data_IF_724718922053
#
_entry.id   IF_724718922053
#
_cell.length_a   1.000
_cell.length_b   1.000
_cell.length_c   1.000
_cell.angle_alpha   90.00
_cell.angle_beta   90.00
_cell.angle_gamma   90.00
#
_symmetry.space_group_name_H-M   'P 1'
#
loop_
_entity.id
_entity.type
_entity.pdbx_description
1 polymer ?
#
# COMPACT_ATOMS: atom_id res chain seq x y z
N UNK A 1 27.91 -0.21 -13.42
CA UNK A 1 26.89 -0.13 -14.01
C UNK A 1 26.40 -1.77 -13.33
N UNK A 2 25.77 -1.53 -12.31
CA UNK A 2 25.29 -2.65 -11.16
C UNK A 2 23.98 -2.48 -10.76
N UNK A 3 23.59 -1.21 -10.57
CA UNK A 3 21.84 -0.64 -10.15
C UNK A 3 20.77 -1.08 -10.78
N UNK A 4 20.81 -1.06 -11.74
CA UNK A 4 19.81 -1.35 -12.90
C UNK A 4 19.42 -3.01 -12.87
N UNK A 5 19.97 -3.88 -12.18
CA UNK A 5 19.46 -5.39 -12.04
C UNK A 5 19.49 -5.74 -11.20
N UNK A 6 19.55 -4.69 -10.28
CA UNK A 6 19.00 -5.18 -8.57
C UNK A 6 17.68 -4.66 -8.63
N UNK A 7 17.02 -3.46 -8.84
CA UNK A 7 16.12 -2.85 -9.28
C UNK A 7 15.20 -3.53 -9.67
N UNK A 8 15.30 -4.31 -11.09
CA UNK A 8 14.60 -4.75 -11.59
C UNK A 8 14.64 -6.20 -11.08
N UNK A 9 15.16 -6.92 -10.31
CA UNK A 9 14.91 -8.32 -9.39
C UNK A 9 14.00 -8.13 -7.99
N UNK A 10 14.30 -6.93 -7.49
CA UNK A 10 13.33 -6.67 -6.21
C UNK A 10 11.98 -5.93 -6.92
N UNK A 11 11.81 -5.15 -8.08
CA UNK A 11 10.38 -5.35 -8.63
C UNK A 11 9.94 -6.17 -9.14
N UNK A 12 10.50 -7.71 -9.34
CA UNK A 12 9.96 -8.94 -9.78
C UNK A 12 9.33 -9.98 -8.29
N UNK A 13 10.47 -9.92 -7.06
CA UNK A 13 10.08 -10.14 -6.07
C UNK A 13 8.83 -9.56 -5.71
N UNK A 14 8.32 -8.50 -5.52
CA UNK A 14 7.48 -7.80 -5.13
C UNK A 14 6.59 -7.83 -5.96
N UNK A 15 6.47 -7.93 -7.12
CA UNK A 15 5.38 -8.87 -8.21
C UNK A 15 4.50 -10.24 -7.58
N UNK A 16 6.07 -11.10 -7.47
CA UNK A 16 5.96 -12.26 -7.23
C UNK A 16 5.42 -12.53 -5.94
N UNK A 17 5.38 -11.48 -4.68
CA UNK A 17 4.35 -11.61 -3.55
C UNK A 17 3.34 -10.83 -3.67
N UNK A 18 2.93 -9.82 -4.31
CA UNK A 18 1.21 -9.39 -4.83
C UNK A 18 0.96 -11.36 -5.80
N UNK A 19 1.51 -11.95 -6.84
CA UNK A 19 1.06 -12.85 -7.11
C UNK A 19 0.30 -13.60 -5.96
N UNK A 20 1.55 -14.17 -5.33
CA UNK A 20 1.39 -14.90 -4.55
C UNK A 20 0.04 -14.99 -3.32
N UNK A 21 -0.04 -13.59 -2.65
CA UNK A 21 -1.14 -12.76 -2.14
C UNK A 21 -2.46 -13.19 -3.30
N UNK A 22 -3.03 -12.89 -4.21
CA UNK A 22 -3.98 -12.43 -4.97
C UNK A 22 -4.18 -14.12 -5.55
N UNK A 23 -3.22 -14.92 -5.56
CA UNK A 23 -3.61 -16.65 -6.28
C UNK A 23 -4.64 -17.34 -5.82
N UNK A 24 -4.69 -17.12 -4.25
CA UNK A 24 -5.48 -17.97 -3.31
C UNK A 24 -7.32 -17.83 -3.50
N UNK A 25 -7.44 -16.69 -3.99
CA UNK A 25 -8.49 -15.59 -3.93
C UNK A 25 -9.03 -16.21 -5.76
N UNK A 26 -8.46 -16.27 -6.55
CA UNK A 26 -8.06 -16.50 -8.02
C UNK A 26 -8.44 -18.09 -7.77
N UNK A 27 -7.97 -18.95 -6.99
CA UNK A 27 -8.57 -20.48 -7.04
C UNK A 27 -9.69 -20.38 -7.00
N UNK A 28 -9.94 -20.06 -6.23
CA UNK A 28 -11.81 -20.27 -4.75
C UNK A 28 -12.48 -19.64 -6.30
N UNK A 29 -12.38 -18.60 -7.06
CA UNK A 29 -13.03 -17.96 -8.37
C UNK A 29 -12.97 -19.26 -9.85
N UNK A 30 -11.70 -19.85 -9.37
CA UNK A 30 -11.94 -20.67 -10.82
C UNK A 30 -12.81 -21.85 -9.77
N UNK A 31 -12.55 -22.65 -8.59
CA UNK A 31 -13.23 -24.01 -8.14
C UNK A 31 -14.85 -23.58 -8.40
N UNK A 32 -14.98 -22.20 -7.72
CA UNK A 32 -16.47 -21.99 -7.74
C UNK A 32 -17.16 -21.93 -9.34
N UNK A 33 -16.36 -21.58 -10.40
CA UNK A 33 -17.11 -21.56 -12.03
C UNK A 33 -16.95 -22.96 -12.41
N UNK A 34 -16.03 -23.44 -12.29
CA UNK A 34 -15.90 -24.91 -12.71
C UNK A 34 -16.78 -25.78 -12.11
N UNK A 35 -17.08 -25.96 -10.84
CA UNK A 35 -18.57 -26.83 -10.16
C UNK A 35 -19.27 -26.48 -10.85
N UNK A 36 -19.83 -25.29 -11.50
CA UNK A 36 -20.65 -24.42 -12.10
C UNK A 36 -20.81 -25.20 -13.71
N UNK A 37 -19.86 -25.14 -14.05
CA UNK A 37 -19.78 -24.72 -15.65
C UNK A 37 -19.30 -26.19 -16.23
N UNK A 38 -17.78 -26.96 -15.40
CA UNK A 38 -16.83 -27.58 -16.25
C UNK A 38 -15.62 -26.55 -16.35
N UNK A 39 -15.23 -27.38 -17.27
CA UNK A 39 -13.71 -26.51 -17.60
C UNK A 39 -13.74 -25.10 -18.53
N UNK A 40 -12.96 -24.29 -17.60
CA UNK A 40 -13.05 -22.81 -17.73
C UNK A 40 -12.59 -22.31 -19.28
N UNK A 41 -13.41 -21.40 -19.94
CA UNK A 41 -12.95 -20.64 -21.42
C UNK A 41 -12.04 -19.34 -20.91
N UNK A 42 -11.55 -18.50 -21.48
CA UNK A 42 -10.53 -17.94 -21.74
C UNK A 42 -11.00 -16.31 -20.80
N UNK A 43 -12.24 -16.20 -21.42
CA UNK A 43 -13.41 -15.24 -20.48
C UNK A 43 -13.51 -15.08 -18.95
N UNK A 44 -13.52 -16.68 -18.64
CA UNK A 44 -14.08 -17.11 -17.59
C UNK A 44 -12.55 -16.76 -16.36
N UNK A 45 -11.73 -17.23 -17.14
CA UNK A 45 -10.59 -16.67 -16.31
C UNK A 45 -10.03 -15.43 -16.29
N UNK A 46 -10.18 -14.79 -17.30
CA UNK A 46 -10.35 -13.31 -16.97
C UNK A 46 -10.83 -12.70 -16.23
N UNK A 47 -12.17 -13.46 -16.34
CA UNK A 47 -13.43 -12.69 -14.44
C UNK A 47 -12.64 -12.85 -13.34
N UNK A 48 -12.57 -14.23 -13.23
CA UNK A 48 -11.86 -14.63 -11.66
C UNK A 48 -10.39 -14.17 -12.02
N UNK A 49 -9.28 -13.67 -12.94
CA UNK A 49 -8.33 -12.82 -12.29
C UNK A 49 -8.74 -11.57 -12.06
N UNK A 50 -9.89 -10.85 -12.66
CA UNK A 50 -10.34 -9.80 -12.15
C UNK A 50 -10.67 -9.44 -10.62
N UNK A 51 -11.62 -10.19 -10.14
CA UNK A 51 -12.63 -10.59 -9.26
C UNK A 51 -10.99 -10.92 -8.01
N UNK A 52 -9.96 -11.64 -7.91
CA UNK A 52 -9.12 -12.21 -7.41
C UNK A 52 -8.51 -10.55 -6.93
N UNK A 53 -8.04 -9.92 -7.82
CA UNK A 53 -7.25 -8.45 -8.03
C UNK A 53 -7.92 -7.81 -7.39
N UNK A 54 -9.28 -7.82 -7.30
CA UNK A 54 -10.37 -6.74 -6.23
C UNK A 54 -9.90 -6.37 -4.84
N UNK A 55 -9.32 -8.06 -4.42
CA UNK A 55 -9.31 -7.98 -3.06
C UNK A 55 -8.27 -7.76 -3.02
N UNK A 56 -7.38 -6.88 -3.21
CA UNK A 56 -5.52 -6.83 -2.85
C UNK A 56 -5.60 -5.33 -3.77
N UNK A 57 -4.88 -3.92 -2.96
CA UNK A 57 -4.62 -2.84 -3.77
C UNK A 57 -2.95 -3.39 -4.49
N UNK A 58 -3.11 -3.16 -5.76
CA UNK A 58 -1.76 -2.66 -6.50
C UNK A 58 -1.64 -1.60 -6.67
N UNK A 59 -0.22 -1.22 -6.17
CA UNK A 59 0.29 -0.06 -6.36
C UNK A 59 1.36 0.47 -7.31
N UNK A 60 1.73 1.09 -8.28
CA UNK A 60 2.49 0.95 -9.36
C UNK A 60 1.72 0.90 -10.61
N UNK A 61 2.20 1.40 -11.74
CA UNK A 61 1.31 0.92 -12.78
C UNK A 61 2.44 -0.56 -13.40
N UNK A 62 3.72 -0.50 -13.03
CA UNK A 62 4.81 -1.60 -13.48
C UNK A 62 4.10 -2.67 -12.82
N UNK A 63 3.87 -2.58 -11.54
CA UNK A 63 3.30 -4.27 -10.37
C UNK A 63 2.16 -4.53 -11.41
N UNK A 64 1.16 -3.57 -11.66
CA UNK A 64 0.00 -3.63 -12.55
C UNK A 64 0.31 -4.81 -14.11
N UNK A 65 1.11 -4.55 -14.32
CA UNK A 65 1.49 -4.53 -15.83
C UNK A 65 2.24 -6.34 -16.08
N UNK A 66 3.14 -6.28 -15.22
CA UNK A 66 3.81 -7.40 -14.51
C UNK A 66 2.61 -8.69 -13.74
N UNK A 67 1.85 -8.50 -12.98
CA UNK A 67 0.98 -8.86 -12.55
C UNK A 67 0.03 -9.65 -13.43
N UNK A 68 -0.58 -8.61 -14.29
CA UNK A 68 -1.33 -9.11 -15.47
C UNK A 68 -0.81 -10.32 -16.42
N UNK A 69 0.35 -9.93 -16.79
CA UNK A 69 1.40 -10.88 -18.27
C UNK A 69 1.35 -12.28 -16.92
N UNK A 70 1.75 -12.28 -15.80
CA UNK A 70 1.89 -13.43 -15.26
C UNK A 70 0.12 -14.29 -14.99
N UNK A 71 -0.55 -14.00 -14.95
CA UNK A 71 -2.51 -14.28 -14.97
C UNK A 71 -2.51 -14.32 -16.61
N UNK A 72 -1.96 -13.60 -17.23
CA UNK A 72 -2.13 -14.47 -19.02
C UNK A 72 -1.02 -15.33 -19.13
N UNK A 73 -0.02 -15.58 -18.76
CA UNK A 73 0.67 -17.20 -18.88
C UNK A 73 0.30 -18.30 -18.05
N UNK A 74 -0.74 -17.96 -16.90
CA UNK A 74 -1.29 -18.36 -16.52
C UNK A 74 -2.93 -19.59 -16.71
N UNK A 75 -3.30 -18.25 -17.52
CA UNK A 75 -4.52 -18.57 -18.64
C UNK A 75 -4.30 -19.39 -19.55
N UNK A 76 -2.79 -19.08 -20.50
CA UNK A 76 -2.68 -20.09 -21.59
C UNK A 76 -2.06 -21.46 -21.15
N UNK A 77 -1.43 -21.40 -20.12
CA UNK A 77 -1.26 -22.61 -19.86
C UNK A 77 -2.36 -23.52 -19.33
N UNK A 78 -3.56 -22.83 -18.61
CA UNK A 78 -5.10 -23.25 -18.17
C UNK A 78 -5.46 -24.31 -19.72
N UNK A 79 -5.66 -23.13 -20.68
CA UNK A 79 -6.33 -23.49 -21.89
C UNK A 79 -5.45 -24.61 -22.67
N UNK A 80 -4.46 -24.45 -22.88
CA UNK A 80 -3.04 -25.32 -23.40
C UNK A 80 -3.21 -27.11 -22.96
N UNK A 81 -2.99 -27.00 -21.37
CA UNK A 81 -2.54 -28.07 -21.04
C UNK A 81 -3.25 -28.33 -19.26
N UNK A 82 -4.33 -27.68 -19.45
CA UNK A 82 -5.46 -27.99 -18.19
C UNK A 82 -4.85 -27.21 -16.81
N UNK A 83 -5.52 -27.07 -15.98
CA UNK A 83 -6.00 -26.96 -14.69
C UNK A 83 -4.52 -27.10 -13.69
N UNK A 84 -4.35 -28.36 -13.75
CA UNK A 84 -3.25 -28.52 -13.29
C UNK A 84 -2.10 -28.38 -13.87
N UNK A 85 -1.78 -28.17 -14.88
CA UNK A 85 -0.63 -27.81 -15.16
C UNK A 85 -0.39 -26.72 -15.09
N UNK A 86 -1.27 -25.54 -14.59
CA UNK A 86 -1.15 -23.87 -14.53
C UNK A 86 -0.90 -23.75 -13.01
N UNK A 87 -1.29 -24.68 -12.22
CA UNK A 87 -1.39 -24.44 -10.75
C UNK A 87 0.39 -24.97 -10.55
N UNK A 88 0.39 -26.36 -11.38
CA UNK A 88 2.17 -26.34 -11.28
C UNK A 88 3.27 -25.67 -11.54
N UNK A 89 2.69 -24.76 -12.95
CA UNK A 89 3.60 -23.86 -13.05
C UNK A 89 3.66 -22.69 -11.63
N UNK A 90 2.78 -22.54 -11.43
CA UNK A 90 2.64 -21.23 -10.43
C UNK A 90 3.10 -21.11 -8.98
N UNK A 91 3.12 -22.95 -8.65
CA UNK A 91 4.01 -22.87 -7.47
C UNK A 91 5.52 -23.45 -7.90
N UNK A 92 6.17 -23.80 -8.82
CA UNK A 92 7.28 -24.24 -9.43
C UNK A 92 7.76 -22.36 -9.09
N UNK A 93 6.93 -21.41 -10.53
CA UNK A 93 7.52 -20.25 -10.45
C UNK A 93 7.23 -19.63 -9.21
N UNK A 94 6.43 -19.49 -8.48
CA UNK A 94 6.40 -18.21 -7.36
C UNK A 94 5.98 -19.19 -5.53
N UNK A 95 5.85 -20.09 -6.04
CA UNK A 95 5.98 -20.72 -4.69
C UNK A 95 4.73 -20.79 -4.23
N UNK A 96 3.12 -20.58 -5.08
CA UNK A 96 1.92 -20.34 -4.99
C UNK A 96 1.25 -22.14 -4.46
N UNK A 97 0.77 -21.92 -3.49
CA UNK A 97 -0.23 -23.07 -2.68
C UNK A 97 -1.38 -22.89 -2.57
N UNK A 98 -2.40 -23.49 -3.58
CA UNK A 98 -3.89 -23.94 -3.26
C UNK A 98 -4.29 -23.66 -1.66
N UNK A 99 -3.93 -24.51 -0.84
CA UNK A 99 -3.56 -24.16 0.31
C UNK A 99 -4.06 -23.28 1.30
N UNK A 100 -3.15 -22.58 0.87
CA UNK A 100 -2.82 -21.14 2.44
C UNK A 100 -4.55 -20.13 1.91
N UNK A 101 -4.94 -20.56 0.90
CA UNK A 101 -6.44 -19.84 0.54
C UNK A 101 -7.44 -19.89 1.58
N UNK A 102 -7.66 -21.36 2.19
CA UNK A 102 -8.83 -22.39 2.91
C UNK A 102 -8.54 -23.18 4.20
N UNK A 103 -7.37 -22.95 4.85
CA UNK A 103 -7.23 -23.77 5.77
C UNK A 103 -6.37 -23.49 7.06
N UNK A 104 -5.49 -22.47 6.86
CA UNK A 104 -5.00 -21.62 7.98
C UNK A 104 -5.40 -20.38 8.74
N UNK A 105 -6.47 -20.85 10.04
CA UNK A 105 -6.81 -20.13 10.92
C UNK A 105 -6.13 -19.53 11.75
N UNK A 106 -4.76 -19.89 11.90
CA UNK A 106 -3.67 -19.40 12.79
C UNK A 106 -2.65 -18.63 11.73
N UNK A 107 -2.64 -18.42 10.16
CA UNK A 107 -2.05 -17.22 9.37
C UNK A 107 -3.53 -15.75 9.09
N UNK A 108 -4.20 -16.70 9.06
CA UNK A 108 -5.19 -15.37 9.35
C UNK A 108 -5.32 -14.71 10.43
N UNK A 109 -4.84 -15.41 11.09
CA UNK A 109 -4.98 -14.42 12.79
C UNK A 109 -3.52 -14.26 13.11
N UNK A 110 -2.60 -14.63 11.98
CA UNK A 110 -1.52 -13.78 12.47
C UNK A 110 -1.00 -12.78 11.73
N UNK A 111 -1.74 -12.57 10.32
CA UNK A 111 -1.89 -11.31 9.56
C UNK A 111 -3.19 -10.59 10.42
N UNK A 112 -4.04 -10.65 10.99
CA UNK A 112 -4.82 -9.96 11.73
C UNK A 112 -3.93 -9.27 12.46
N UNK A 113 -3.01 -10.04 13.58
CA UNK A 113 -2.76 -9.59 14.74
C UNK A 113 -1.49 -8.27 13.58
N UNK A 114 -1.06 -8.69 12.87
CA UNK A 114 0.60 -8.03 12.29
C UNK A 114 -0.45 -6.70 12.10
N UNK A 115 -2.06 -6.50 11.33
CA UNK A 115 -2.59 -5.27 10.94
C UNK A 115 -2.49 -4.84 11.99
N UNK A 116 -3.37 -5.32 13.56
CA UNK A 116 -3.49 -4.72 14.59
C UNK A 116 -2.01 -3.88 14.77
N UNK A 117 -1.26 -4.88 15.02
CA UNK A 117 -0.02 -4.03 15.69
C UNK A 117 0.51 -2.83 14.36
N UNK A 118 0.37 -2.99 13.68
CA UNK A 118 0.83 -1.89 12.46
C UNK A 118 -0.39 -0.68 12.88
N UNK A 119 -1.47 -1.06 12.52
CA UNK A 119 -2.20 0.08 13.64
C UNK A 119 -1.80 1.09 14.99
N UNK A 120 -1.48 -0.12 15.37
CA UNK A 120 -0.91 0.78 16.81
C UNK A 120 0.22 2.04 16.77
N UNK A 121 1.46 1.00 15.62
CA UNK A 121 2.28 1.73 15.47
C UNK A 121 1.94 3.32 14.70
N UNK A 122 1.03 3.24 13.58
CA UNK A 122 0.93 4.17 12.87
C UNK A 122 0.07 5.27 14.18
N UNK A 123 -0.85 4.96 14.77
CA UNK A 123 -1.35 5.51 15.97
C UNK A 123 0.05 6.38 16.76
N UNK A 124 1.07 5.33 17.04
CA UNK A 124 2.05 6.91 17.89
C UNK A 124 2.90 7.16 16.84
N UNK A 125 3.38 6.92 16.11
CA UNK A 125 4.17 7.96 14.75
C UNK A 125 2.85 9.25 14.78
N UNK A 126 1.53 9.18 14.67
CA UNK A 126 0.97 9.93 14.17
C UNK A 126 0.44 11.09 15.90
N UNK A 127 1.07 10.73 16.48
CA UNK A 127 0.89 11.27 18.17
C UNK A 127 2.31 11.95 18.16
N UNK A 128 3.67 11.01 17.87
CA UNK A 128 4.84 11.73 17.97
C UNK A 128 4.88 13.08 16.85
N UNK A 129 4.54 13.11 15.59
CA UNK A 129 4.24 14.01 14.66
C UNK A 129 3.54 15.02 15.28
N UNK A 130 2.51 14.80 15.54
CA UNK A 130 1.01 16.10 16.16
C UNK A 130 2.39 17.23 17.37
N UNK A 131 3.33 15.90 18.25
CA UNK A 131 3.84 16.59 19.29
C UNK A 131 4.84 17.42 18.38
N UNK A 132 5.57 17.09 17.37
CA UNK A 132 6.91 18.24 16.96
C UNK A 132 5.99 18.95 16.00
N UNK A 133 4.50 18.82 15.59
CA UNK A 133 3.88 20.10 14.85
C UNK A 133 3.89 21.13 16.26
N UNK A 134 3.37 20.45 17.48
CA UNK A 134 3.27 21.43 18.41
C UNK A 134 4.56 22.15 19.19
N UNK A 135 5.93 21.52 19.09
CA UNK A 135 6.97 22.20 18.93
C UNK A 135 7.76 23.59 17.86
N UNK A 136 7.57 22.86 16.85
CA UNK A 136 7.63 23.96 15.78
C UNK A 136 7.15 25.32 15.60
N UNK A 137 5.46 24.90 16.47
CA UNK A 137 4.76 26.42 16.65
C UNK A 137 5.07 26.96 17.39
N UNK A 138 5.32 26.40 18.90
CA UNK A 138 5.95 26.83 19.20
C UNK A 138 7.28 27.51 19.89
N UNK A 139 8.10 27.41 18.85
CA UNK A 139 9.54 27.61 18.47
C UNK A 139 9.24 28.94 17.82
N UNK A 140 8.39 29.33 16.68
CA UNK A 140 7.96 29.82 15.30
C UNK A 140 7.58 31.11 16.14
N UNK A 141 6.62 30.69 17.07
CA UNK A 141 5.95 32.11 17.73
C UNK A 141 7.10 32.57 18.64
N UNK A 142 7.34 31.78 19.22
CA UNK A 142 9.00 32.75 20.29
C UNK A 142 10.29 33.18 19.34
N UNK A 143 10.24 32.98 18.23
CA UNK A 143 11.43 33.28 17.00
C UNK A 143 10.00 34.82 16.45
N UNK A 144 9.22 34.99 16.28
CA UNK A 144 8.30 35.91 16.52
C UNK A 144 8.14 37.08 17.06
N UNK A 145 7.94 36.66 17.99
CA UNK A 145 8.00 37.90 19.50
C UNK A 145 9.76 38.07 19.95
N UNK A 146 10.67 37.37 19.01
CA UNK A 146 12.04 37.89 19.67
C UNK A 146 12.21 38.82 18.44
N UNK A 147 11.87 38.56 17.53
CA UNK A 147 11.30 39.59 16.12
C UNK A 147 10.60 40.74 16.15
N UNK A 148 10.32 41.55 17.23
CA UNK A 148 9.23 42.31 17.04
C UNK A 148 9.80 43.97 17.38
N UNK A 149 9.95 44.66 16.54
CA UNK A 149 10.84 45.29 16.77
C UNK A 149 9.83 46.56 17.80
N UNK A 150 11.27 46.80 18.45
CA UNK A 150 11.16 47.56 19.91
C UNK A 150 10.07 49.27 19.46
N UNK A 151 9.23 49.02 19.04
CA UNK A 151 8.20 50.26 19.16
C UNK A 151 8.78 51.44 20.09
N UNK A 152 9.39 52.21 20.17
CA UNK A 152 10.27 53.29 21.03
C UNK A 152 8.87 54.54 20.68
N UNK A 153 8.05 54.54 21.79
CA UNK A 153 7.07 55.11 22.29
C UNK A 153 7.71 56.75 22.56
N UNK A 154 8.11 57.66 21.26
CA UNK A 154 8.45 58.67 21.34
C UNK A 154 7.41 59.87 21.90
N UNK A 155 7.83 59.85 23.59
CA UNK A 155 7.11 61.74 23.70
C UNK A 155 5.78 62.00 23.50
N UNK A 156 5.30 62.11 24.32
CA UNK A 156 3.55 63.13 24.57
C UNK A 156 4.45 63.63 25.74
N UNK A 157 5.17 65.20 25.70
CA UNK A 157 5.51 66.06 26.30
C UNK A 157 4.55 66.54 26.87
N UNK A 158 4.54 67.34 28.14
CA UNK A 158 2.85 67.84 28.46
C UNK A 158 2.85 69.27 27.84
N UNK A 159 2.48 70.06 26.99
CA UNK A 159 1.90 71.45 26.99
C UNK A 159 1.36 72.57 27.83
N UNK A 160 1.90 72.80 28.93
CA UNK A 160 1.60 73.93 29.74
C UNK A 160 1.89 75.38 29.60
N UNK A 161 0.58 76.26 29.90
CA UNK A 161 1.11 77.18 29.52
C UNK A 161 1.49 78.59 28.51
N UNK A 162 1.07 79.90 28.19
CA UNK A 162 1.18 80.69 27.58
C UNK A 162 -0.15 81.46 26.65
N UNK A 163 -0.33 82.00 28.03
CA UNK A 163 -0.86 83.64 27.93
C UNK A 163 0.07 84.66 27.87
N UNK A 164 0.39 85.44 27.23
CA UNK A 164 -0.53 86.99 27.75
C UNK A 164 -1.36 87.53 26.19
N UNK A 165 -2.52 88.36 25.99
CA UNK A 165 -3.03 89.55 26.70
C UNK A 165 -4.21 89.79 25.41
#
# INVERSE_FOLDING_TARGET
>A
MNETTETSSLELEEVAELFRLVYPAFIVEIDRAEATRGKLKEFHLAMAAEHAKNSVRILGWDSRRTLNAIFETYKDIYLLKGRTAADLWSKDTFGCTPEIAMNDPDGARELEAKIEAMQLLIQEKEAELLHLYREIHMLQEMFAIKNQPVVTVKGITPSDEGDPS
#
